data_IF_694803892970
#
_entry.id   IF_694803892970
#
_cell.length_a   1.000
_cell.length_b   1.000
_cell.length_c   1.000
_cell.angle_alpha   90.00
_cell.angle_beta   90.00
_cell.angle_gamma   90.00
#
_symmetry.space_group_name_H-M   'P 1'
#
loop_
_entity.id
_entity.type
_entity.pdbx_description
1 polymer ?
#
# COMPACT_ATOMS: atom_id res chain seq x y z
N UNK A 1 -12.93 2.70 -4.87
CA UNK A 1 -12.12 2.75 -3.63
C UNK A 1 -11.95 0.97 -3.05
N UNK A 2 -10.78 1.01 -3.08
CA UNK A 2 -10.22 -0.40 -2.29
C UNK A 2 -9.27 -0.17 -1.15
N UNK A 3 -9.71 -1.03 0.00
CA UNK A 3 -9.11 -0.93 1.54
C UNK A 3 -8.49 -1.82 1.69
N UNK A 4 -7.85 -1.99 2.69
CA UNK A 4 -7.03 -2.79 3.63
C UNK A 4 -6.65 -2.54 4.85
N UNK A 5 -6.61 -3.37 5.96
CA UNK A 5 -6.20 -2.14 7.33
C UNK A 5 -6.19 -3.89 8.51
N UNK A 6 -4.65 -3.35 9.00
CA UNK A 6 -4.55 -4.88 9.71
C UNK A 6 -3.85 -3.97 11.06
N UNK A 7 -3.79 -4.55 11.95
CA UNK A 7 -2.56 -4.79 13.07
C UNK A 7 -1.49 -5.84 13.02
N UNK A 8 -0.37 -5.60 13.52
CA UNK A 8 0.46 -6.85 13.24
C UNK A 8 1.36 -6.33 14.66
N UNK A 9 2.27 -7.17 14.81
CA UNK A 9 3.31 -6.92 15.81
C UNK A 9 4.95 -7.04 14.89
N UNK A 10 5.75 -6.56 15.58
CA UNK A 10 7.13 -6.62 14.63
C UNK A 10 7.99 -5.87 14.76
N UNK A 11 8.90 -5.08 14.03
CA UNK A 11 9.86 -4.67 14.34
C UNK A 11 9.40 -3.14 12.94
N UNK A 12 9.61 -2.08 13.23
CA UNK A 12 8.93 -0.97 12.67
C UNK A 12 9.40 -1.27 10.95
N UNK A 13 11.05 -0.94 11.19
CA UNK A 13 11.17 -0.80 10.35
C UNK A 13 11.40 -1.68 8.87
N UNK A 14 11.56 -2.75 9.46
CA UNK A 14 11.26 -4.32 8.73
C UNK A 14 9.76 -4.65 8.31
N UNK A 15 9.02 -4.07 8.91
CA UNK A 15 7.75 -4.34 8.38
C UNK A 15 7.79 -3.14 7.13
N UNK A 16 7.92 -2.14 7.27
CA UNK A 16 8.01 -0.92 5.93
C UNK A 16 8.92 -1.37 4.95
N UNK A 17 9.73 -1.56 5.38
CA UNK A 17 10.58 -2.36 4.00
C UNK A 17 10.30 -3.12 3.26
N UNK A 18 9.85 -4.12 4.49
CA UNK A 18 9.48 -5.79 3.25
C UNK A 18 8.23 -5.17 2.42
N UNK A 19 7.22 -4.54 2.91
CA UNK A 19 6.04 -3.88 2.43
C UNK A 19 6.37 -3.16 1.20
N UNK A 20 7.42 -2.16 1.41
CA UNK A 20 7.67 -1.24 0.22
C UNK A 20 8.61 -2.34 -1.12
N UNK A 21 9.30 -3.47 -0.54
CA UNK A 21 10.13 -4.12 -1.45
C UNK A 21 8.96 -4.92 -2.05
N UNK A 22 7.60 -5.49 -1.40
CA UNK A 22 6.62 -6.23 -2.35
C UNK A 22 5.88 -5.28 -3.30
N UNK A 23 5.57 -4.24 -2.88
CA UNK A 23 4.78 -3.21 -3.85
C UNK A 23 5.30 -2.95 -4.98
N UNK A 24 7.10 -2.24 -4.33
CA UNK A 24 7.76 -2.19 -5.99
C UNK A 24 8.07 -3.65 -6.88
N UNK A 25 8.40 -4.67 -6.44
CA UNK A 25 8.27 -5.50 -7.16
C UNK A 25 6.98 -6.17 -7.18
N UNK A 26 5.67 -5.24 -7.58
CA UNK A 26 4.75 -6.24 -7.79
C UNK A 26 4.37 -6.12 -9.25
N UNK A 27 5.07 -4.84 -10.11
CA UNK A 27 4.34 -4.43 -11.40
C UNK A 27 5.81 -3.86 -12.03
N UNK A 28 6.32 -4.25 -13.09
CA UNK A 28 7.27 -3.21 -13.88
C UNK A 28 6.87 -1.72 -13.56
N UNK A 29 5.56 -1.00 -13.87
CA UNK A 29 5.13 0.26 -13.73
C UNK A 29 4.51 0.77 -12.66
N UNK A 30 4.93 0.02 -11.32
CA UNK A 30 5.08 0.49 -9.93
C UNK A 30 6.20 1.27 -9.68
N UNK A 31 5.82 2.30 -9.32
CA UNK A 31 6.82 3.56 -8.66
C UNK A 31 6.04 3.79 -7.70
N UNK A 32 7.43 4.70 -6.51
CA UNK A 32 7.44 5.48 -5.64
C UNK A 32 7.04 6.86 -6.26
N UNK A 33 6.07 7.33 -5.59
CA UNK A 33 5.59 8.73 -6.41
C UNK A 33 6.20 9.94 -5.02
N UNK A 34 5.74 9.50 -3.91
CA UNK A 34 5.86 10.02 -2.58
C UNK A 34 6.08 9.52 -1.42
N UNK A 35 7.18 9.84 -0.31
CA UNK A 35 7.32 9.19 0.68
C UNK A 35 7.23 10.68 2.03
N UNK A 36 6.82 9.99 3.31
CA UNK A 36 6.85 10.63 4.62
C UNK A 36 7.30 10.11 5.30
N UNK A 37 7.82 10.45 6.55
CA UNK A 37 8.40 9.64 7.72
C UNK A 37 8.33 10.37 8.42
N UNK A 38 7.50 9.95 9.66
CA UNK A 38 7.38 10.96 10.87
C UNK A 38 7.50 10.49 12.27
N UNK A 39 8.17 11.26 13.58
CA UNK A 39 8.16 10.36 14.82
C UNK A 39 7.99 11.26 15.46
N UNK A 40 6.57 10.94 16.49
CA UNK A 40 5.92 11.78 17.45
C UNK A 40 6.13 10.78 18.91
N UNK A 41 6.79 11.57 19.82
CA UNK A 41 7.15 10.57 20.77
C UNK A 41 7.27 9.44 20.56
N UNK A 42 7.29 8.13 20.82
CA UNK A 42 7.24 6.32 20.79
C UNK A 42 6.65 6.05 19.30
N UNK A 43 5.60 7.47 19.19
CA UNK A 43 4.64 6.58 17.59
C UNK A 43 5.97 6.62 16.25
N UNK A 44 6.12 5.97 15.75
CA UNK A 44 6.32 6.29 14.34
C UNK A 44 5.36 5.99 13.40
N UNK A 45 5.58 7.39 12.01
CA UNK A 45 5.18 7.12 11.47
C UNK A 45 5.65 6.99 9.69
N UNK A 46 4.84 5.66 8.87
CA UNK A 46 5.43 6.12 7.40
C UNK A 46 4.46 6.03 6.19
N UNK A 47 4.62 7.04 5.42
CA UNK A 47 3.41 7.20 4.30
C UNK A 47 4.20 6.80 2.97
N UNK A 48 3.85 6.16 2.12
CA UNK A 48 4.21 5.95 0.90
C UNK A 48 2.96 5.77 -0.08
N UNK A 49 3.33 6.65 -1.28
CA UNK A 49 2.49 7.02 -2.09
C UNK A 49 3.06 6.06 -3.33
N UNK A 50 2.24 5.21 -4.40
CA UNK A 50 2.33 4.29 -5.05
C UNK A 50 1.63 5.10 -6.37
N UNK A 51 2.20 5.03 -7.45
CA UNK A 51 1.62 4.50 -8.47
C UNK A 51 1.69 3.83 -9.72
N UNK A 52 1.04 2.85 -10.11
CA UNK A 52 1.10 1.95 -11.12
C UNK A 52 -0.20 2.17 -12.47
N UNK A 53 0.63 2.36 -13.90
CA UNK A 53 -0.14 2.84 -14.69
C UNK A 53 -0.45 1.18 -15.33
N UNK A 54 -2.18 1.49 -16.08
CA UNK A 54 -2.68 0.43 -16.59
C UNK A 54 -2.86 0.53 -17.53
N UNK A 55 -2.33 -0.52 -18.49
CA UNK A 55 -1.82 -0.64 -20.23
C UNK A 55 -3.22 -0.72 -20.93
N UNK A 56 -4.28 -2.21 -20.02
CA UNK A 56 -5.70 -2.43 -20.50
C UNK A 56 -7.02 -0.80 -21.24
N UNK A 57 -6.51 -0.02 -20.42
CA UNK A 57 -7.32 1.22 -20.17
C UNK A 57 -6.73 2.24 -20.23
N UNK A 58 -5.73 2.73 -20.37
CA UNK A 58 -4.75 3.93 -20.33
C UNK A 58 -4.75 4.75 -18.59
N UNK A 59 -4.90 4.19 -17.85
CA UNK A 59 -5.14 4.62 -16.64
C UNK A 59 -4.37 4.70 -15.92
N UNK A 60 -4.33 5.70 -14.92
CA UNK A 60 -3.65 5.33 -13.39
C UNK A 60 -4.04 5.20 -12.15
N UNK A 61 -3.62 4.31 -11.25
CA UNK A 61 -4.21 4.12 -10.16
C UNK A 61 -3.05 4.55 -9.14
N UNK A 62 -3.34 4.90 -7.72
CA UNK A 62 -2.60 5.08 -6.62
C UNK A 62 -2.46 4.62 -5.79
N UNK A 63 -1.63 4.20 -5.01
CA UNK A 63 -1.90 3.54 -3.59
C UNK A 63 -1.46 3.70 -2.72
N UNK A 64 -1.97 4.22 -1.33
CA UNK A 64 -1.50 5.10 -0.30
C UNK A 64 -1.65 3.91 0.83
N UNK A 65 -0.12 3.89 1.44
CA UNK A 65 0.27 3.33 2.42
C UNK A 65 0.31 4.06 3.79
N UNK A 66 -0.53 3.64 4.53
CA UNK A 66 0.19 4.45 6.33
C UNK A 66 0.58 3.77 6.96
N UNK A 67 1.58 3.50 7.74
CA UNK A 67 2.53 2.47 8.59
C UNK A 67 2.15 3.11 10.06
N UNK A 68 1.64 2.86 11.08
CA UNK A 68 1.75 4.00 12.34
C UNK A 68 2.21 2.35 13.39
N UNK A 69 3.83 2.75 13.66
CA UNK A 69 4.38 2.14 14.66
C UNK A 69 3.77 2.31 16.37
N UNK A 70 3.51 1.83 17.70
CA UNK A 70 4.16 2.60 18.60
C UNK A 70 3.97 0.79 19.60
N UNK A 71 5.60 0.88 20.21
CA UNK A 71 5.72 -0.10 20.72
C UNK A 71 6.04 -1.15 19.85
N UNK A 72 5.66 -2.35 20.16
CA UNK A 72 5.10 -3.40 19.51
C UNK A 72 4.15 -3.76 18.02
N UNK A 73 3.65 -2.72 18.31
CA UNK A 73 2.28 -2.79 17.76
C UNK A 73 2.61 -1.99 16.25
N UNK A 74 2.06 -2.54 15.13
CA UNK A 74 1.94 -1.73 14.00
C UNK A 74 0.50 -1.95 13.20
N UNK A 75 -0.12 -0.94 12.80
CA UNK A 75 -1.13 -0.42 12.30
C UNK A 75 -0.57 -0.26 11.10
N UNK A 76 -1.24 -0.71 9.96
CA UNK A 76 -1.12 -0.86 8.75
C UNK A 76 -2.47 -0.05 7.78
N UNK A 77 -3.03 0.27 7.21
CA UNK A 77 -3.81 1.59 6.22
C UNK A 77 -3.42 1.50 4.89
N UNK A 78 -3.98 0.53 3.94
CA UNK A 78 -3.45 0.54 2.70
C UNK A 78 -5.15 0.67 1.40
N UNK A 79 -4.76 2.04 0.99
CA UNK A 79 -6.05 2.69 -0.08
C UNK A 79 -5.83 2.54 -1.51
N UNK A 80 -6.19 1.96 -2.17
CA UNK A 80 -6.22 1.82 -3.74
C UNK A 80 -7.44 3.30 -3.90
N UNK A 81 -6.40 3.96 -5.04
CA UNK A 81 -7.43 4.69 -5.78
C UNK A 81 -7.36 5.58 -6.99
N UNK A 82 -8.11 5.32 -7.94
CA UNK A 82 -7.77 5.58 -9.29
C UNK A 82 -8.15 4.79 -9.97
N UNK A 83 -8.01 4.87 -11.65
CA UNK A 83 -8.29 3.65 -12.70
C UNK A 83 -9.13 4.35 -13.90
N UNK A 84 -9.10 5.40 -14.02
CA UNK A 84 -9.87 5.91 -14.91
C UNK A 84 -11.29 6.46 -15.13
N UNK A 85 -11.64 7.87 -15.76
CA UNK A 85 -12.98 8.42 -15.36
C UNK A 85 -14.15 7.99 -16.09
N UNK A 86 -14.20 6.89 -16.84
CA UNK A 86 -15.55 6.53 -17.40
C UNK A 86 -16.60 5.64 -16.65
N UNK A 87 -17.66 6.53 -16.75
CA UNK A 87 -19.27 6.04 -16.62
C UNK A 87 -19.68 4.42 -16.25
N UNK A 88 -18.15 3.41 -16.70
CA UNK A 88 -18.40 2.00 -16.56
C UNK A 88 -17.50 1.38 -15.64
N UNK A 89 -18.88 1.52 -14.71
CA UNK A 89 -18.06 1.55 -13.38
C UNK A 89 -17.79 -0.01 -12.66
N UNK A 90 -16.89 -0.84 -13.23
CA UNK A 90 -16.66 -2.25 -13.03
C UNK A 90 -15.57 -2.35 -13.21
N UNK A 91 -14.24 -1.45 -14.34
CA UNK A 91 -13.59 -1.83 -14.36
C UNK A 91 -12.29 -0.84 -13.27
N UNK A 92 -12.48 0.10 -12.78
CA UNK A 92 -11.83 0.70 -11.56
C UNK A 92 -11.65 0.05 -10.25
N UNK A 93 -13.04 -0.40 -10.29
CA UNK A 93 -12.81 -1.53 -8.95
C UNK A 93 -11.87 -2.67 -8.69
N UNK A 94 -10.94 -3.37 -10.03
CA UNK A 94 -10.77 -3.96 -10.33
C UNK A 94 -9.03 -3.59 -10.20
N UNK A 95 -8.76 -2.53 -10.57
CA UNK A 95 -7.28 -1.94 -10.34
C UNK A 95 -6.76 -1.81 -9.20
N UNK A 96 -7.85 -0.84 -8.11
CA UNK A 96 -7.53 -0.27 -7.08
C UNK A 96 -7.68 -1.68 -6.31
N UNK A 97 -8.48 -2.78 -6.00
CA UNK A 97 -8.30 -4.37 -5.00
C UNK A 97 -7.24 -5.14 -5.67
N UNK A 98 -6.67 -4.55 -6.65
CA UNK A 98 -5.56 -5.27 -7.49
C UNK A 98 -4.35 -4.86 -5.80
N UNK A 99 -4.10 -3.18 -6.20
CA UNK A 99 -3.08 -2.68 -5.62
C UNK A 99 -3.10 -3.36 -4.12
N UNK A 100 -4.08 -2.92 -3.67
CA UNK A 100 -4.65 -3.55 -2.42
C UNK A 100 -4.40 -4.78 -1.92
N UNK A 101 -4.44 -5.92 -2.58
CA UNK A 101 -4.09 -7.21 -2.39
C UNK A 101 -2.42 -7.91 -2.31
N UNK A 102 -1.90 -7.24 -3.28
CA UNK A 102 -0.26 -7.27 -2.82
C UNK A 102 0.09 -6.58 -1.28
N UNK A 103 -0.59 -5.13 -0.67
CA UNK A 103 -0.45 -5.29 0.65
C UNK A 103 -0.80 -6.59 1.32
N UNK A 104 -1.90 -6.87 1.28
CA UNK A 104 -2.64 -7.74 2.09
C UNK A 104 -1.72 -8.91 1.97
N UNK A 105 -0.98 -9.38 0.79
CA UNK A 105 0.00 -10.60 0.42
C UNK A 105 1.58 -10.10 1.77
N UNK A 106 1.65 -9.13 1.79
CA UNK A 106 3.23 -8.90 2.20
C UNK A 106 2.86 -8.74 4.19
N UNK A 107 1.76 -8.76 4.49
CA UNK A 107 1.06 -8.49 5.69
C UNK A 107 1.17 -9.81 6.02
N UNK A 108 0.28 -10.56 5.26
CA UNK A 108 0.48 -12.01 5.46
C UNK A 108 1.34 -12.87 5.56
N UNK A 109 2.68 -12.80 4.67
CA UNK A 109 4.33 -13.43 5.03
C UNK A 109 4.70 -12.89 6.19
N UNK A 110 4.66 -11.89 6.37
CA UNK A 110 5.04 -11.27 7.98
C UNK A 110 4.44 -11.59 8.96
N UNK A 111 3.30 -12.25 9.04
CA UNK A 111 2.50 -12.74 10.40
C UNK A 111 2.69 -14.47 10.44
N UNK A 112 3.44 -14.68 9.24
CA UNK A 112 3.79 -16.33 9.70
C UNK A 112 5.11 -16.31 10.14
N UNK A 113 6.50 -15.47 10.39
CA UNK A 113 7.03 -15.55 10.78
C UNK A 113 7.15 -15.59 12.31
#
# INVERSE_FOLDING_TARGET
>A
MAKYEKIIKGDFGSVVNAIDEKVLNSAMSMNLVDESNYVCGETLVAVRVYDKYFMRNESRASLTITIVGSNSEIFISAIGAGGGSGVIFNFSLGAENDLVKVVESAVNELNTM
#
